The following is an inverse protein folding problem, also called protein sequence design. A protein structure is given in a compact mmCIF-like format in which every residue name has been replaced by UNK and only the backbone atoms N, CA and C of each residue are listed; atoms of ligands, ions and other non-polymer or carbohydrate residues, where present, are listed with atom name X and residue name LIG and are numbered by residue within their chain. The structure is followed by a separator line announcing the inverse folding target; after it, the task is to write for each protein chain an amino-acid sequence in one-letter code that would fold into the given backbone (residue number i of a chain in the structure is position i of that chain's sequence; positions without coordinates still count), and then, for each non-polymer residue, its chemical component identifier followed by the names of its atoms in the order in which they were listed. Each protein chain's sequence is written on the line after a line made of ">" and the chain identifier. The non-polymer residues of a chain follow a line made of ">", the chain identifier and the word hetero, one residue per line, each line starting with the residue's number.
data_IF_817089968848
#
_entry.id   IF_817089968848
#
_cell.length_a   1.000
_cell.length_b   1.000
_cell.length_c   1.000
_cell.angle_alpha   90.00
_cell.angle_beta   90.00
_cell.angle_gamma   90.00
#
_symmetry.space_group_name_H-M   'P 1'
#
loop_
_entity.id
_entity.type
_entity.pdbx_description
1 polymer ?
#
# COMPACT_ATOMS: atom_id res chain seq x y z
N UNK A 1 -33.14 -24.95 -26.06
CA UNK A 1 -31.51 -25.47 -26.57
C UNK A 1 -31.53 -23.77 -26.74
N UNK A 2 -30.47 -23.11 -26.05
CA UNK A 2 -28.68 -23.88 -25.87
C UNK A 2 -28.35 -23.05 -24.75
N UNK A 3 -27.70 -23.96 -23.45
CA UNK A 3 -27.18 -23.30 -22.38
C UNK A 3 -25.81 -23.22 -22.96
N UNK A 4 -25.43 -21.79 -22.27
CA UNK A 4 -23.72 -21.79 -22.03
C UNK A 4 -23.76 -20.89 -20.50
N UNK A 5 -23.34 -21.52 -19.41
CA UNK A 5 -22.26 -21.86 -19.01
C UNK A 5 -21.36 -21.03 -18.09
N UNK A 6 -21.63 -20.55 -16.55
CA UNK A 6 -21.10 -19.90 -15.86
C UNK A 6 -19.70 -20.91 -15.15
N UNK A 7 -18.26 -20.47 -15.77
CA UNK A 7 -17.53 -20.71 -15.30
C UNK A 7 -16.69 -20.21 -14.10
N UNK A 8 -17.75 -20.68 -12.92
CA UNK A 8 -16.70 -20.02 -11.84
C UNK A 8 -15.81 -20.77 -11.29
N UNK A 9 -14.20 -19.78 -10.85
CA UNK A 9 -12.98 -20.05 -10.81
C UNK A 9 -13.00 -20.41 -9.30
N UNK A 10 -12.96 -21.54 -8.73
CA UNK A 10 -12.48 -21.29 -7.37
C UNK A 10 -11.09 -21.84 -7.59
N UNK A 11 -10.33 -20.98 -7.27
CA UNK A 11 -8.60 -21.24 -7.05
C UNK A 11 -8.21 -21.63 -6.07
N UNK A 12 -8.88 -23.49 -5.96
CA UNK A 12 -8.02 -23.92 -4.71
C UNK A 12 -6.62 -23.87 -4.38
N UNK A 13 -6.52 -23.55 -3.21
CA UNK A 13 -5.06 -23.80 -2.80
C UNK A 13 -4.76 -25.03 -2.44
N UNK A 14 -4.19 -25.39 -3.46
CA UNK A 14 -2.95 -26.74 -3.92
C UNK A 14 -1.85 -26.22 -3.85
N UNK A 15 -1.04 -25.29 -3.03
CA UNK A 15 0.52 -24.88 -3.19
C UNK A 15 1.17 -26.79 -3.13
N UNK A 16 0.90 -27.00 -4.19
CA UNK A 16 2.40 -28.34 -3.99
C UNK A 16 3.93 -28.27 -4.60
N UNK A 17 4.22 -28.05 -3.40
CA UNK A 17 5.84 -27.58 -2.65
C UNK A 17 6.84 -29.12 -3.45
N UNK A 18 6.98 -28.73 -4.93
CA UNK A 18 7.72 -29.52 -5.36
C UNK A 18 8.51 -28.84 -6.36
N UNK A 19 9.49 -27.65 -6.39
CA UNK A 19 10.74 -27.59 -7.18
C UNK A 19 11.55 -26.99 -5.56
N UNK A 20 12.41 -27.78 -5.24
CA UNK A 20 13.14 -27.96 -4.56
C UNK A 20 14.78 -28.73 -4.84
N UNK A 21 15.26 -28.81 -6.06
CA UNK A 21 16.47 -29.42 -5.90
C UNK A 21 17.84 -27.81 -6.36
N UNK A 22 18.76 -28.45 -5.87
CA UNK A 22 19.80 -27.55 -6.17
C UNK A 22 20.27 -26.25 -5.86
N UNK A 23 19.86 -25.40 -4.44
CA UNK A 23 20.12 -24.72 -3.84
C UNK A 23 20.58 -25.42 -2.84
N UNK A 24 21.66 -24.41 -1.41
CA UNK A 24 21.58 -25.10 -0.40
C UNK A 24 20.44 -23.90 0.32
N UNK A 25 20.29 -24.78 1.28
CA UNK A 25 18.98 -24.65 2.02
C UNK A 25 19.17 -22.96 2.85
N UNK A 26 20.20 -23.12 3.59
CA UNK A 26 20.92 -22.22 4.35
C UNK A 26 21.00 -20.86 3.95
N UNK A 27 20.63 -20.82 2.60
CA UNK A 27 20.54 -19.33 1.87
C UNK A 27 19.32 -18.88 1.80
N UNK A 28 18.33 -19.17 2.06
CA UNK A 28 16.81 -19.20 2.46
C UNK A 28 16.50 -18.45 3.66
N UNK A 29 15.97 -17.64 3.85
CA UNK A 29 15.34 -17.44 4.59
C UNK A 29 13.54 -16.37 4.50
N UNK A 30 12.31 -16.50 5.53
CA UNK A 30 11.45 -16.11 5.65
C UNK A 30 11.39 -14.68 6.56
N UNK A 31 10.87 -14.04 6.34
CA UNK A 31 10.63 -12.82 7.43
C UNK A 31 9.03 -12.93 7.30
N UNK A 32 8.31 -12.20 8.43
CA UNK A 32 6.94 -11.72 8.57
C UNK A 32 7.36 -10.47 9.72
N UNK A 33 6.67 -9.59 8.77
CA UNK A 33 6.65 -8.16 9.50
C UNK A 33 5.20 -7.65 9.72
N UNK A 34 5.26 -6.49 10.67
CA UNK A 34 4.07 -5.66 10.33
C UNK A 34 5.09 -4.09 10.59
N UNK A 35 4.07 -3.40 9.68
CA UNK A 35 4.59 -1.75 9.85
C UNK A 35 3.66 -0.81 9.26
N UNK A 36 4.36 0.57 9.05
CA UNK A 36 3.04 1.37 8.10
C UNK A 36 2.39 0.71 6.52
N UNK A 37 3.62 -0.12 6.10
CA UNK A 37 2.45 -0.83 4.75
C UNK A 37 1.78 -1.93 5.15
N UNK A 38 1.84 -1.91 6.62
CA UNK A 38 0.62 -3.13 6.73
C UNK A 38 1.52 -4.39 7.26
N UNK A 39 0.74 -5.32 7.34
CA UNK A 39 1.22 -7.11 7.42
C UNK A 39 1.65 -7.51 6.03
N UNK A 40 3.05 -7.78 6.12
CA UNK A 40 3.72 -8.35 5.52
C UNK A 40 4.68 -9.65 5.53
N UNK A 41 5.09 -11.12 4.21
CA UNK A 41 5.86 -11.21 4.55
C UNK A 41 7.06 -11.19 3.63
N UNK A 42 8.60 -11.77 3.41
CA UNK A 42 9.82 -11.54 2.40
C UNK A 42 10.24 -12.91 2.71
N UNK A 43 10.41 -13.60 1.25
CA UNK A 43 11.75 -14.45 1.00
C UNK A 43 12.75 -13.58 0.53
N UNK A 44 13.58 -14.09 1.56
CA UNK A 44 15.21 -13.79 1.36
C UNK A 44 15.91 -15.05 1.06
N UNK A 45 17.07 -14.16 -0.27
CA UNK A 45 17.98 -15.21 -0.71
C UNK A 45 18.90 -14.71 -0.56
N UNK A 46 20.35 -15.35 -0.01
CA UNK A 46 21.36 -14.73 0.50
C UNK A 46 22.41 -14.97 -0.25
N UNK A 47 23.37 -14.23 -1.13
CA UNK A 47 24.35 -14.73 -2.15
C UNK A 47 25.79 -14.85 -1.24
N UNK A 48 25.55 -14.19 -0.21
CA UNK A 48 26.78 -14.44 0.14
C UNK A 48 26.59 -13.31 1.63
N UNK A 49 27.57 -13.84 2.68
CA UNK A 49 27.30 -12.74 4.04
C UNK A 49 27.11 -11.15 4.15
N UNK A 50 27.21 -10.33 2.79
CA UNK A 50 27.39 -9.36 2.72
C UNK A 50 26.12 -9.30 1.95
N UNK A 51 25.10 -9.95 1.28
CA UNK A 51 24.59 -9.35 0.10
C UNK A 51 23.27 -10.54 0.16
N UNK A 52 22.12 -10.28 0.15
CA UNK A 52 20.89 -11.06 0.27
C UNK A 52 20.12 -10.10 -0.96
N UNK A 53 18.82 -11.33 -1.62
CA UNK A 53 17.70 -10.16 -2.18
C UNK A 53 16.34 -10.59 -1.47
N UNK A 54 15.29 -9.98 -1.59
CA UNK A 54 14.14 -9.97 -0.98
C UNK A 54 12.82 -9.72 -1.67
N UNK A 55 12.38 -10.91 -2.23
CA UNK A 55 10.84 -10.09 -2.55
C UNK A 55 9.73 -10.77 -1.56
N UNK A 56 9.07 -9.48 -1.35
CA UNK A 56 7.82 -9.46 0.25
C UNK A 56 6.73 -9.04 -0.89
N UNK A 57 5.74 -9.41 0.44
CA UNK A 57 4.56 -8.68 -0.11
C UNK A 57 4.18 -8.10 1.29
N UNK A 58 3.25 -6.86 0.94
CA UNK A 58 3.04 -6.21 2.10
C UNK A 58 1.12 -5.78 1.98
N UNK A 59 -0.05 -5.96 3.05
CA UNK A 59 -1.06 -5.54 2.58
C UNK A 59 -2.14 -5.53 4.28
N UNK A 60 -2.55 -4.40 4.03
CA UNK A 60 -3.59 -4.22 4.75
C UNK A 60 -4.86 -3.55 4.50
N UNK A 61 -5.95 -3.95 4.73
CA UNK A 61 -7.39 -3.55 4.65
C UNK A 61 -7.96 -3.32 5.49
N UNK A 62 -8.42 -1.62 5.84
CA UNK A 62 -9.21 -1.35 6.96
C UNK A 62 -10.32 -0.10 6.46
N UNK A 63 -11.42 -0.37 6.85
CA UNK A 63 -12.72 0.56 6.59
C UNK A 63 -13.19 0.62 7.97
N UNK A 64 -13.35 1.81 7.74
CA UNK A 64 -14.03 2.81 9.04
C UNK A 64 -15.41 3.89 8.45
N UNK A 65 -16.61 4.12 9.15
CA UNK A 65 -17.67 5.03 8.88
C UNK A 65 -17.61 5.64 10.25
N UNK A 66 -17.42 7.76 10.02
CA UNK A 66 -17.60 8.39 10.91
C UNK A 66 -18.67 9.26 10.71
N UNK A 67 -19.67 9.28 11.44
CA UNK A 67 -20.86 10.63 11.36
C UNK A 67 -20.20 11.96 11.91
N UNK A 68 -20.00 13.04 11.20
CA UNK A 68 -20.22 14.08 12.06
C UNK A 68 -20.51 15.28 11.20
N UNK A 69 -21.02 16.12 12.52
CA UNK A 69 -22.38 17.23 11.79
C UNK A 69 -23.56 16.75 10.73
N UNK A 70 -23.98 15.39 10.72
CA UNK A 70 -24.92 15.18 9.87
C UNK A 70 -24.35 14.19 8.60
N UNK A 71 -23.30 14.31 8.16
CA UNK A 71 -22.68 13.76 7.08
C UNK A 71 -21.51 12.24 7.62
N UNK A 72 -22.37 11.20 7.00
CA UNK A 72 -20.98 9.92 7.26
C UNK A 72 -20.39 10.12 6.04
N UNK A 73 -19.03 9.83 6.42
CA UNK A 73 -17.79 9.79 6.16
C UNK A 73 -17.12 8.20 5.80
N UNK A 74 -17.41 7.48 5.20
CA UNK A 74 -16.69 6.07 5.11
C UNK A 74 -15.45 6.24 4.24
N UNK A 75 -14.68 6.11 4.70
CA UNK A 75 -12.94 6.36 4.63
C UNK A 75 -12.73 4.54 4.79
N UNK A 76 -12.14 4.11 3.91
CA UNK A 76 -11.16 2.98 3.40
C UNK A 76 -9.88 3.30 2.84
N UNK A 77 -8.59 2.73 3.75
CA UNK A 77 -7.31 2.50 3.42
C UNK A 77 -7.10 1.08 2.76
N UNK A 78 -6.60 0.93 1.85
CA UNK A 78 -6.19 -0.27 1.37
C UNK A 78 -4.58 -0.42 0.91
N UNK A 79 -3.59 -0.95 2.11
CA UNK A 79 -2.77 -1.17 0.90
C UNK A 79 -1.78 -2.30 0.79
N UNK A 80 -1.41 -2.46 -0.04
CA UNK A 80 -1.27 -3.49 -1.43
C UNK A 80 0.14 -3.60 -1.69
N UNK A 81 1.33 -3.63 -1.59
CA UNK A 81 2.33 -4.04 -2.22
C UNK A 81 3.24 -5.33 -2.60
N UNK A 82 4.13 -5.05 -3.32
CA UNK A 82 5.17 -6.07 -3.59
C UNK A 82 6.62 -5.60 -3.52
N UNK A 83 7.36 -5.97 -2.98
CA UNK A 83 9.13 -5.54 -2.79
C UNK A 83 10.25 -6.42 -3.27
N UNK A 84 10.89 -5.78 -4.10
CA UNK A 84 11.96 -6.53 -4.64
C UNK A 84 13.17 -5.25 -3.93
N UNK A 85 14.22 -6.22 -3.16
CA UNK A 85 14.88 -5.22 -2.39
C UNK A 85 16.38 -6.13 -2.19
N UNK A 86 17.45 -5.19 -2.58
CA UNK A 86 18.68 -5.88 -2.14
C UNK A 86 19.39 -5.12 -0.85
N UNK A 87 19.60 -6.04 -0.53
CA UNK A 87 20.21 -5.73 1.20
C UNK A 87 21.66 -6.17 0.80
N UNK A 88 22.40 -5.29 1.68
CA UNK A 88 24.23 -4.96 1.96
C UNK A 88 24.46 -4.77 3.48
N UNK A 89 24.75 -5.69 4.00
CA UNK A 89 24.76 -6.22 5.28
C UNK A 89 26.06 -5.65 5.65
N UNK A 90 26.18 -4.75 6.89
CA UNK A 90 27.36 -4.28 7.45
C UNK A 90 28.39 -5.07 7.86
N UNK A 91 29.47 -4.80 7.78
CA UNK A 91 30.42 -6.13 8.90
C UNK A 91 29.77 -7.12 8.96
N UNK A 92 29.41 -7.80 7.77
CA UNK A 92 28.42 -9.15 7.92
C UNK A 92 28.00 -9.35 9.28
N UNK A 93 27.06 -8.32 9.62
CA UNK A 93 26.20 -8.30 11.17
C UNK A 93 25.01 -8.44 10.75
N UNK A 94 23.89 -7.87 12.03
CA UNK A 94 22.97 -7.94 11.57
C UNK A 94 21.89 -6.21 11.22
N UNK A 95 23.22 -5.32 10.64
CA UNK A 95 23.10 -3.87 10.20
C UNK A 95 22.77 -4.13 8.56
N UNK A 96 21.98 -3.73 7.65
CA UNK A 96 21.47 -3.58 6.53
C UNK A 96 21.45 -2.29 6.10
N UNK A 97 21.71 -2.15 4.62
CA UNK A 97 21.27 -0.94 3.95
C UNK A 97 20.29 -1.67 2.93
N UNK A 98 19.55 -1.39 2.50
CA UNK A 98 18.49 -1.58 1.69
C UNK A 98 17.75 -1.17 0.56
N UNK A 99 17.96 -1.51 -0.77
CA UNK A 99 17.71 -0.10 -1.78
C UNK A 99 16.81 -1.46 -2.80
N UNK A 100 15.40 -0.87 -3.56
CA UNK A 100 15.09 -1.39 -4.47
C UNK A 100 13.62 -0.44 -5.32
N UNK A 101 13.04 -1.19 -5.37
CA UNK A 101 11.45 -0.86 -5.77
C UNK A 101 10.39 -2.12 -5.47
N UNK A 102 9.08 -0.78 -5.10
CA UNK A 102 7.83 -1.53 -4.86
C UNK A 102 7.17 -1.52 -5.67
N UNK A 103 6.64 -2.81 -6.15
CA UNK A 103 4.90 -2.07 -7.29
C UNK A 103 4.12 -1.94 -6.05
N UNK A 104 3.48 -0.94 -6.33
CA UNK A 104 2.89 0.35 -4.79
C UNK A 104 1.55 0.42 -5.84
N UNK A 105 0.30 -0.93 -4.83
CA UNK A 105 -0.67 -0.80 -5.01
C UNK A 105 -1.94 -0.41 -4.28
N UNK A 106 -1.60 0.64 -3.20
CA UNK A 106 -1.82 1.57 -2.08
C UNK A 106 -2.51 2.31 -2.79
N UNK A 107 -3.93 2.15 -2.08
CA UNK A 107 -5.16 3.38 -2.45
C UNK A 107 -6.04 3.95 -1.08
N UNK A 108 -6.26 5.04 -0.83
CA UNK A 108 -6.87 5.74 0.24
C UNK A 108 -8.43 5.84 -1.01
N UNK A 109 -9.46 5.79 -0.39
CA UNK A 109 -10.62 5.79 -0.80
C UNK A 109 -11.40 6.48 0.41
N UNK A 110 -12.08 8.11 0.16
CA UNK A 110 -12.76 8.93 0.90
C UNK A 110 -14.52 8.79 0.29
N UNK A 111 -15.68 8.78 1.00
CA UNK A 111 -16.78 8.95 0.89
C UNK A 111 -17.42 9.57 1.67
N UNK A 112 -17.89 11.02 1.37
CA UNK A 112 -18.52 11.71 1.88
C UNK A 112 -20.26 11.54 1.28
N UNK A 113 -21.25 11.29 2.50
CA UNK A 113 -22.57 11.27 2.32
C UNK A 113 -23.29 11.96 3.36
N UNK A 114 -23.98 13.15 2.88
CA UNK A 114 -24.53 13.95 3.62
C UNK A 114 -25.65 13.82 3.90
N UNK A 115 -25.93 14.32 5.32
CA UNK A 115 -27.98 14.23 5.74
C UNK A 115 -28.27 15.14 4.93
N UNK A 116 -30.02 15.05 4.63
CA UNK A 116 -30.79 15.94 4.41
C UNK A 116 -30.68 17.20 5.05
N UNK A 117 -30.02 18.09 4.75
CA UNK A 117 -30.31 19.67 5.24
C UNK A 117 -28.91 20.14 5.22
N UNK A 118 -27.88 19.63 4.77
CA UNK A 118 -26.42 20.12 4.87
C UNK A 118 -25.33 20.42 4.07
N UNK A 119 -24.44 20.90 3.70
CA UNK A 119 -24.09 21.67 2.70
C UNK A 119 -22.40 21.42 2.58
N UNK A 120 -21.96 21.43 1.36
CA UNK A 120 -20.73 21.11 0.81
C UNK A 120 -19.84 22.37 0.82
N UNK A 121 -18.63 22.63 0.88
CA UNK A 121 -18.23 23.93 0.25
C UNK A 121 -16.69 22.94 -0.55
N UNK A 122 -16.80 23.25 -2.17
CA UNK A 122 -16.49 22.70 -3.29
C UNK A 122 -16.07 23.98 -4.16
N UNK A 123 -14.43 24.62 -4.09
CA UNK A 123 -13.51 25.27 -4.81
C UNK A 123 -14.54 26.85 -4.15
N UNK A 124 -14.76 26.72 -2.85
CA UNK A 124 -15.49 27.73 -2.40
C UNK A 124 -17.00 28.23 -2.65
N UNK A 125 -17.54 27.21 -3.05
CA UNK A 125 -19.02 27.27 -3.47
C UNK A 125 -19.36 26.40 -2.71
N UNK A 126 -20.79 27.00 -1.53
CA UNK A 126 -21.52 26.05 -1.20
C UNK A 126 -22.44 25.43 -2.29
N UNK A 127 -22.97 24.14 -2.15
CA UNK A 127 -23.73 23.42 -2.97
C UNK A 127 -24.50 22.49 -1.21
N UNK A 128 -25.86 22.19 -1.67
CA UNK A 128 -26.52 21.26 -0.93
C UNK A 128 -25.75 19.78 -0.94
N UNK A 129 -26.22 19.18 0.01
CA UNK A 129 -26.31 17.69 -0.34
C UNK A 129 -26.83 17.20 -1.14
N UNK A 130 -28.23 17.92 -1.15
CA UNK A 130 -28.90 17.06 -2.32
C UNK A 130 -28.36 17.61 -4.15
N UNK A 131 -27.57 18.69 -4.08
CA UNK A 131 -26.78 19.27 -5.53
C UNK A 131 -25.32 18.24 -5.65
N UNK A 132 -24.90 17.80 -4.58
CA UNK A 132 -23.79 17.21 -4.84
C UNK A 132 -24.20 15.48 -4.48
N UNK A 133 -24.73 14.86 -3.76
CA UNK A 133 -25.05 13.77 -3.73
C UNK A 133 -23.76 12.93 -2.78
N UNK A 134 -23.70 12.54 -2.98
CA UNK A 134 -22.36 11.27 -2.02
C UNK A 134 -21.08 11.80 -3.26
N UNK A 135 -19.88 12.64 -2.67
CA UNK A 135 -18.40 12.84 -2.73
C UNK A 135 -17.69 11.60 -2.77
N UNK A 136 -17.47 11.35 -3.48
CA UNK A 136 -16.25 10.73 -3.60
C UNK A 136 -14.72 11.01 -3.69
N UNK A 137 -13.94 10.81 -2.97
CA UNK A 137 -12.26 11.17 -3.42
C UNK A 137 -11.60 9.59 -3.19
N UNK A 138 -10.70 9.28 -4.38
CA UNK A 138 -9.76 8.01 -4.54
C UNK A 138 -8.42 8.74 -4.54
N UNK A 139 -7.53 8.52 -3.56
CA UNK A 139 -5.87 8.86 -3.92
C UNK A 139 -5.31 7.55 -4.00
N UNK A 140 -4.49 7.60 -5.30
CA UNK A 140 -3.41 6.45 -5.70
C UNK A 140 -1.87 7.05 -6.09
N UNK A 141 -1.17 6.03 -6.28
CA UNK A 141 0.19 7.01 -6.27
C UNK A 141 0.85 5.72 -7.36
N UNK A 142 2.09 6.32 -8.09
CA UNK A 142 2.72 5.66 -9.14
C UNK A 142 2.46 4.00 -8.46
N UNK A 143 2.65 3.41 -9.66
CA UNK A 143 2.93 1.78 -9.30
C UNK A 143 3.94 1.07 -9.55
N UNK A 144 5.08 1.95 -9.29
CA UNK A 144 6.67 1.86 -9.46
C UNK A 144 6.65 2.47 -8.45
N UNK A 145 7.90 2.54 -7.26
CA UNK A 145 8.06 3.44 -6.13
C UNK A 145 9.64 2.79 -5.59
N UNK A 146 10.25 3.79 -6.13
CA UNK A 146 11.88 3.29 -5.54
C UNK A 146 12.13 3.28 -3.87
N UNK A 147 12.64 2.56 -3.20
CA UNK A 147 13.15 2.10 -1.95
C UNK A 147 14.72 2.63 -1.57
N UNK A 148 14.36 3.14 -0.41
CA UNK A 148 15.78 2.74 -0.11
C UNK A 148 15.59 2.99 1.38
N UNK A 149 16.38 2.08 2.80
CA UNK A 149 16.69 1.93 3.80
C UNK A 149 17.45 1.61 4.36
N UNK A 150 17.12 1.14 6.25
CA UNK A 150 18.07 0.54 7.17
C UNK A 150 17.38 -0.73 7.22
N UNK A 151 17.80 -1.17 8.31
CA UNK A 151 17.57 -2.86 8.48
C UNK A 151 18.54 -2.81 9.45
N UNK A 152 17.50 -3.60 10.49
CA UNK A 152 18.35 -4.53 11.76
C UNK A 152 17.82 -5.93 11.77
N UNK A 153 18.30 -6.88 11.76
CA UNK A 153 18.22 -8.03 11.86
C UNK A 153 18.80 -9.15 10.92
N UNK A 154 17.74 -10.56 9.98
CA UNK A 154 18.75 -11.44 9.55
C UNK A 154 19.99 -11.32 9.91
N UNK A 155 21.24 -11.43 10.73
CA UNK A 155 22.22 -11.92 10.91
C UNK A 155 22.30 -13.01 10.02
N UNK A 156 23.45 -13.27 9.50
CA UNK A 156 24.38 -13.91 8.87
C UNK A 156 24.52 -14.95 9.66
N UNK A 157 24.31 -16.43 9.76
CA UNK A 157 24.75 -17.77 10.49
C UNK A 157 23.27 -17.86 11.19
N UNK A 158 22.56 -16.60 11.96
CA UNK A 158 21.23 -16.71 12.85
C UNK A 158 20.01 -17.54 12.04
N UNK A 159 19.52 -18.88 12.77
CA UNK A 159 18.38 -19.14 12.65
C UNK A 159 17.11 -18.72 12.52
N UNK A 160 16.99 -17.63 13.67
CA UNK A 160 15.78 -17.28 14.14
C UNK A 160 15.99 -15.52 14.90
N UNK A 161 15.38 -14.88 14.82
CA UNK A 161 15.21 -13.48 15.41
C UNK A 161 14.26 -12.42 15.66
N UNK A 162 14.54 -11.41 15.86
CA UNK A 162 13.40 -10.31 14.92
C UNK A 162 14.75 -9.56 14.14
N UNK A 163 13.67 -8.50 13.43
CA UNK A 163 13.93 -7.86 12.33
C UNK A 163 13.45 -6.33 12.73
N UNK A 164 14.13 -4.93 12.39
CA UNK A 164 13.18 -3.88 12.12
C UNK A 164 13.90 -2.81 11.10
N UNK A 165 13.01 -2.27 10.44
CA UNK A 165 13.82 -1.51 9.20
C UNK A 165 12.81 0.20 8.78
N UNK A 166 13.84 0.73 8.99
CA UNK A 166 13.49 2.21 8.52
C UNK A 166 13.66 2.97 7.26
N UNK A 167 12.88 2.98 6.36
CA UNK A 167 13.54 3.71 4.81
C UNK A 167 12.22 4.52 4.47
N UNK A 168 12.58 5.26 3.21
CA UNK A 168 12.02 5.93 2.73
C UNK A 168 11.63 5.65 1.15
N UNK A 169 9.72 5.49 0.89
CA UNK A 169 9.46 5.22 -0.60
C UNK A 169 9.83 6.29 -0.96
N UNK A 170 9.79 6.31 -2.09
CA UNK A 170 8.80 7.20 -2.97
C UNK A 170 8.12 6.93 -4.32
N UNK A 171 7.06 7.11 -3.82
CA UNK A 171 5.85 7.10 -4.64
C UNK A 171 5.53 7.76 -5.49
N UNK A 172 5.88 8.86 -5.65
CA UNK A 172 5.82 9.71 -6.47
C UNK A 172 4.40 10.90 -5.92
N UNK A 173 4.33 11.69 -6.84
CA UNK A 173 2.75 12.97 -6.62
C UNK A 173 1.76 11.92 -6.73
N UNK A 174 0.82 11.93 -4.63
CA UNK A 174 -0.14 11.59 -5.05
C UNK A 174 -1.72 11.91 -6.14
N UNK A 175 -2.21 10.77 -7.08
CA UNK A 175 -3.15 11.10 -7.51
C UNK A 175 -4.50 11.08 -7.52
N UNK A 176 -5.16 12.45 -7.59
CA UNK A 176 -6.38 11.98 -6.89
C UNK A 176 -7.83 12.38 -7.71
N UNK A 177 -8.65 11.51 -7.66
CA UNK A 177 -10.06 11.21 -8.60
C UNK A 177 -10.81 11.75 -7.55
N UNK A 178 -11.81 12.91 -7.72
CA UNK A 178 -13.11 13.51 -7.08
C UNK A 178 -14.09 12.89 -8.32
N UNK A 179 -15.02 12.57 -7.50
CA UNK A 179 -16.69 12.27 -8.48
C UNK A 179 -17.39 12.79 -7.49
N UNK A 180 -18.90 13.00 -7.61
CA UNK A 180 -19.72 12.91 -6.98
C UNK A 180 -21.11 12.36 -7.78
N UNK A 181 -22.34 12.29 -7.13
CA UNK A 181 -23.53 11.34 -7.70
C UNK A 181 -24.33 12.43 -8.29
N UNK A 182 -24.41 13.56 -7.88
CA UNK A 182 -25.17 14.81 -8.18
C UNK A 182 -24.76 15.35 -9.10
N UNK A 183 -25.82 16.31 -10.28
CA UNK A 183 -25.36 17.11 -11.68
C UNK A 183 -25.26 18.32 -11.38
N UNK A 184 -25.35 18.95 -9.97
CA UNK A 184 -25.96 20.71 -9.79
C UNK A 184 -24.97 21.47 -11.51
N UNK A 185 -25.56 22.28 -11.87
CA UNK A 185 -24.78 23.19 -12.39
C UNK A 185 -23.46 23.82 -11.87
N UNK A 186 -22.62 24.10 -12.96
CA UNK A 186 -21.52 23.94 -12.09
C UNK A 186 -20.63 23.13 -11.43
N UNK A 187 -21.16 22.35 -10.92
CA UNK A 187 -20.42 21.28 -10.20
C UNK A 187 -19.29 20.22 -10.59
N UNK A 188 -19.16 20.35 -11.42
CA UNK A 188 -18.19 19.67 -12.39
C UNK A 188 -17.13 20.83 -12.48
N UNK A 189 -17.37 21.81 -13.15
CA UNK A 189 -16.59 22.67 -12.87
C UNK A 189 -15.28 22.86 -11.72
N UNK A 190 -16.20 23.13 -10.73
CA UNK A 190 -15.72 23.02 -9.34
C UNK A 190 -15.47 22.08 -8.48
N UNK A 191 -15.48 20.97 -9.00
CA UNK A 191 -14.95 19.82 -8.95
C UNK A 191 -13.45 19.50 -9.60
N UNK A 192 -13.52 20.01 -10.87
CA UNK A 192 -12.08 19.42 -11.40
C UNK A 192 -11.16 20.94 -10.81
N UNK A 193 -11.84 21.75 -10.29
CA UNK A 193 -10.85 23.02 -9.70
C UNK A 193 -10.36 22.50 -8.52
N UNK A 194 -11.27 21.84 -7.74
CA UNK A 194 -10.96 21.40 -6.09
C UNK A 194 -10.09 20.51 -6.31
N UNK A 195 -10.23 19.50 -7.48
CA UNK A 195 -9.28 18.20 -7.40
C UNK A 195 -7.66 18.77 -7.74
N UNK A 196 -8.24 19.68 -8.87
CA UNK A 196 -6.26 20.58 -9.06
C UNK A 196 -5.62 20.92 -7.99
N UNK A 197 -6.57 21.81 -7.11
CA UNK A 197 -5.51 21.78 -5.81
C UNK A 197 -5.66 21.51 -5.06
N UNK A 198 -6.10 20.25 -4.32
CA UNK A 198 -6.10 18.95 -3.53
C UNK A 198 -4.82 18.35 -3.98
N UNK A 199 -5.05 18.00 -4.96
CA UNK A 199 -4.10 17.61 -5.65
C UNK A 199 -2.31 18.00 -5.76
N UNK A 200 -2.16 19.30 -6.05
CA UNK A 200 -1.07 20.28 -5.85
C UNK A 200 -0.97 20.16 -4.36
N UNK A 201 -1.76 20.66 -3.40
CA UNK A 201 -1.23 20.07 -1.71
C UNK A 201 -0.84 18.60 -1.22
N UNK A 202 -1.44 17.69 -2.20
CA UNK A 202 -0.53 16.37 -1.95
C UNK A 202 0.68 15.66 -2.51
N UNK A 203 1.06 17.22 -3.43
CA UNK A 203 2.07 17.00 -3.86
C UNK A 203 3.67 16.75 -3.16
N UNK A 204 3.11 17.21 -2.04
CA UNK A 204 4.23 17.46 -1.13
C UNK A 204 4.33 16.00 -0.07
N UNK A 205 3.24 14.77 -0.39
CA UNK A 205 3.57 13.54 0.29
C UNK A 205 4.28 12.29 -0.84
N UNK A 206 5.12 12.91 -1.52
CA UNK A 206 5.80 12.08 -2.74
C UNK A 206 6.77 10.61 -2.18
N UNK A 207 6.90 11.00 -0.67
CA UNK A 207 7.56 9.94 0.13
C UNK A 207 7.24 9.77 1.23
N UNK A 208 7.02 8.16 1.20
CA UNK A 208 6.25 7.57 1.95
C UNK A 208 7.06 7.33 3.12
N UNK A 209 7.59 7.44 4.34
CA UNK A 209 8.48 6.59 5.81
C UNK A 209 7.67 5.20 5.66
N UNK A 210 8.56 3.97 5.56
CA UNK A 210 8.87 2.83 5.94
C UNK A 210 8.99 2.59 7.57
N UNK A 211 8.16 2.12 8.17
CA UNK A 211 8.79 1.39 9.37
C UNK A 211 8.13 -0.01 9.53
N UNK A 212 9.05 -0.85 10.11
CA UNK A 212 8.62 -2.14 10.39
C UNK A 212 9.22 -2.74 11.32
N UNK A 213 8.07 -4.07 12.14
CA UNK A 213 8.91 -4.80 13.05
C UNK A 213 8.35 -6.26 12.57
N UNK A 214 9.19 -6.95 12.92
CA UNK A 214 9.32 -8.85 12.72
C UNK A 214 9.74 -10.00 13.46
N UNK A 215 9.70 -10.74 13.03
CA UNK A 215 10.17 -12.08 12.70
C UNK A 215 11.34 -12.69 11.74
N UNK A 216 12.40 -13.15 11.70
CA UNK A 216 12.70 -13.71 10.72
C UNK A 216 13.37 -15.26 10.78
N UNK A 217 13.20 -16.22 10.15
CA UNK A 217 13.45 -17.72 10.31
C UNK A 217 14.46 -17.93 8.94
N UNK A 218 15.53 -18.71 9.04
CA UNK A 218 16.52 -18.92 7.66
C UNK A 218 16.63 -20.68 7.95
N UNK A 219 16.46 -20.99 6.55
CA UNK A 219 16.60 -22.60 6.58
C UNK A 219 17.43 -23.54 6.67
#
# INVERSE_FOLDING_TARGET
>A
MKKYFLITWMVSFGFSLTIMSAFAADDFGIDVKAGSLGLGAELSKAFSDKLSLNLGFNSYNYKTTRSESGIDYDSKFELQSVSFLANYHLFSGSFRVSAGALYNNNELKLTGKPSAGSSYSINGVTYTAAQVGALTGTVTFNKTAPYVGVGWGNRPGSKLGLCADVGLLYQGSPKLALSATGNAAGLATNLEQERKNAEADLNNFKWYPVLSLGVYFRF
#
